data_IF_278803639524
#
_entry.id   IF_278803639524
#
_cell.length_a   1.000
_cell.length_b   1.000
_cell.length_c   1.000
_cell.angle_alpha   90.00
_cell.angle_beta   90.00
_cell.angle_gamma   90.00
#
_symmetry.space_group_name_H-M   'P 1'
#
loop_
_entity.id
_entity.type
_entity.pdbx_description
1 polymer ?
#
# COMPACT_ATOMS: atom_id res chain seq x y z
N UNK A 1 30.18 -16.90 39.81
CA UNK A 1 30.61 -16.38 38.76
C UNK A 1 29.17 -16.83 37.79
N UNK A 2 28.34 -15.74 37.51
CA UNK A 2 27.23 -16.28 36.63
C UNK A 2 27.08 -15.01 35.69
N UNK A 3 27.76 -15.50 34.40
CA UNK A 3 27.52 -14.61 33.48
C UNK A 3 26.25 -14.07 32.91
N UNK A 4 25.77 -12.72 32.84
CA UNK A 4 24.57 -12.52 32.74
C UNK A 4 24.86 -11.97 31.47
N UNK A 5 24.38 -12.83 30.20
CA UNK A 5 24.05 -12.78 29.05
C UNK A 5 23.45 -11.48 28.55
N UNK A 6 23.83 -10.55 28.49
CA UNK A 6 23.01 -9.45 27.96
C UNK A 6 22.83 -9.79 26.60
N UNK A 7 21.42 -9.74 26.89
CA UNK A 7 20.55 -9.76 25.11
C UNK A 7 20.69 -8.52 24.29
N UNK A 8 21.56 -8.79 23.40
CA UNK A 8 22.00 -7.41 22.49
C UNK A 8 20.86 -7.91 21.54
N UNK A 9 19.47 -6.52 22.01
CA UNK A 9 18.90 -6.11 21.13
C UNK A 9 18.89 -5.68 20.26
N UNK A 10 19.04 -6.13 19.09
CA UNK A 10 19.10 -5.84 17.34
C UNK A 10 18.73 -3.64 17.37
N UNK A 11 19.50 -2.98 17.53
CA UNK A 11 18.57 -1.66 16.78
C UNK A 11 17.90 -2.06 15.90
N UNK A 12 16.15 -1.99 16.09
CA UNK A 12 15.11 -1.57 14.83
C UNK A 12 15.48 -0.71 14.00
N UNK A 13 16.39 -1.36 12.84
CA UNK A 13 16.78 -0.62 11.73
C UNK A 13 15.39 0.63 11.60
N UNK A 14 15.80 1.78 11.54
CA UNK A 14 14.46 2.68 10.91
C UNK A 14 14.52 2.68 9.22
N UNK A 15 13.75 2.01 9.26
CA UNK A 15 12.96 2.21 7.73
C UNK A 15 13.48 3.66 7.11
N UNK A 16 14.01 2.72 5.49
CA UNK A 16 14.89 3.79 4.69
C UNK A 16 14.31 5.35 3.99
N UNK A 17 12.82 4.71 3.98
CA UNK A 17 12.13 5.91 4.14
C UNK A 17 11.70 6.64 4.76
N UNK A 18 11.25 6.32 5.88
CA UNK A 18 10.71 7.24 7.43
C UNK A 18 12.45 8.14 7.82
N UNK A 19 13.22 8.02 7.38
CA UNK A 19 14.60 8.43 7.45
C UNK A 19 14.79 9.68 6.53
N UNK A 20 14.75 9.43 5.34
CA UNK A 20 14.23 10.58 4.14
C UNK A 20 13.40 11.61 4.34
N UNK A 21 11.85 11.00 4.80
CA UNK A 21 10.81 11.74 5.24
C UNK A 21 11.12 12.47 6.11
N UNK A 22 11.50 12.32 7.36
CA UNK A 22 12.00 12.85 8.54
C UNK A 22 13.29 14.32 7.90
N UNK A 23 13.83 13.78 7.40
CA UNK A 23 15.45 14.65 6.91
C UNK A 23 15.08 15.39 5.53
N UNK A 24 14.70 15.13 4.53
CA UNK A 24 14.89 16.05 3.80
C UNK A 24 13.49 16.23 3.44
N UNK A 25 11.93 15.07 2.98
CA UNK A 25 11.58 15.55 2.51
C UNK A 25 10.40 16.52 3.69
N UNK A 26 10.58 16.22 4.87
CA UNK A 26 9.82 17.60 5.80
C UNK A 26 10.16 18.99 5.18
N UNK A 27 11.17 18.95 4.88
CA UNK A 27 11.79 20.69 5.17
C UNK A 27 11.63 20.60 3.78
N UNK A 28 11.38 19.77 2.81
CA UNK A 28 11.06 20.91 1.23
C UNK A 28 9.56 20.87 1.19
N UNK A 29 8.99 19.93 2.06
CA UNK A 29 7.11 20.26 1.78
C UNK A 29 6.97 21.38 2.96
N UNK A 30 7.43 22.12 3.76
CA UNK A 30 7.88 23.27 4.41
C UNK A 30 8.34 24.70 3.68
N UNK A 31 9.09 24.68 3.18
CA UNK A 31 9.33 25.36 2.07
C UNK A 31 8.19 26.06 1.02
N UNK A 32 8.02 24.80 0.46
CA UNK A 32 7.16 24.50 -0.99
C UNK A 32 5.80 25.12 -0.27
N UNK A 33 5.10 24.64 0.35
CA UNK A 33 3.78 25.37 1.18
C UNK A 33 3.72 26.44 2.43
N UNK A 34 4.74 26.62 2.76
CA UNK A 34 5.16 27.62 3.90
C UNK A 34 4.19 27.71 5.37
N UNK A 35 4.36 26.22 5.27
CA UNK A 35 3.77 25.82 6.70
C UNK A 35 4.48 26.50 8.14
N UNK A 36 3.15 27.31 8.90
CA UNK A 36 3.26 27.84 9.96
C UNK A 36 3.92 26.75 11.27
N UNK A 37 3.49 25.81 10.98
CA UNK A 37 3.76 24.87 12.34
C UNK A 37 4.20 23.28 11.31
N UNK A 38 5.18 22.65 11.87
CA UNK A 38 6.25 21.44 11.84
C UNK A 38 4.94 20.54 11.89
N UNK A 39 3.89 20.72 12.62
CA UNK A 39 3.11 19.52 12.61
C UNK A 39 1.92 19.57 11.58
N UNK A 40 1.53 20.32 10.60
CA UNK A 40 0.96 20.99 9.66
C UNK A 40 1.55 20.05 8.66
N UNK A 41 2.97 19.50 8.33
CA UNK A 41 3.39 19.05 7.06
C UNK A 41 2.28 17.46 7.07
N UNK A 42 2.02 17.47 5.73
CA UNK A 42 1.99 16.13 5.12
C UNK A 42 2.39 14.92 5.82
N UNK A 43 1.93 13.83 6.29
CA UNK A 43 2.64 12.48 6.68
C UNK A 43 1.69 11.20 5.99
N UNK A 44 2.47 10.31 6.29
CA UNK A 44 1.84 8.88 5.91
C UNK A 44 1.06 8.52 6.91
N UNK A 45 -0.27 8.31 7.40
CA UNK A 45 -1.51 7.64 8.33
C UNK A 45 -1.17 6.45 8.30
N UNK A 46 -1.62 5.36 7.28
CA UNK A 46 -1.64 4.08 7.06
C UNK A 46 -1.84 4.13 5.53
N UNK A 47 -1.37 2.58 5.35
CA UNK A 47 -1.07 2.48 3.86
C UNK A 47 -2.81 1.05 3.93
N UNK A 48 -3.32 0.95 3.31
CA UNK A 48 -4.21 -0.37 3.15
C UNK A 48 -4.66 -1.01 1.92
N UNK A 49 -4.19 -2.20 2.15
CA UNK A 49 -4.24 -3.57 1.04
C UNK A 49 -5.41 -3.81 0.68
N UNK A 50 -6.07 -3.95 -0.16
CA UNK A 50 -7.54 -4.82 -0.63
C UNK A 50 -7.53 -5.69 -1.59
N UNK A 51 -8.23 -6.37 -1.87
CA UNK A 51 -8.51 -7.45 -2.62
C UNK A 51 -9.81 -7.82 -2.76
N UNK A 52 -10.31 -7.46 -3.82
CA UNK A 52 -11.85 -8.11 -3.99
C UNK A 52 -12.12 -9.32 -4.80
N UNK A 53 -12.19 -10.18 -3.75
CA UNK A 53 -12.23 -11.80 -4.75
C UNK A 53 -14.05 -11.93 -5.05
N UNK A 54 -14.82 -11.69 -6.23
CA UNK A 54 -16.19 -11.81 -6.10
C UNK A 54 -16.49 -12.97 -5.88
N UNK A 55 -15.87 -13.90 -7.09
CA UNK A 55 -16.11 -15.25 -6.69
C UNK A 55 -15.96 -15.78 -5.75
N UNK A 56 -15.41 -15.28 -4.53
CA UNK A 56 -15.28 -16.52 -3.15
C UNK A 56 -16.57 -16.73 -2.73
N UNK A 57 -17.88 -15.60 -3.42
CA UNK A 57 -18.85 -16.22 -3.05
C UNK A 57 -19.16 -17.54 -3.41
N UNK A 58 -18.70 -18.17 -4.36
CA UNK A 58 -19.45 -19.71 -5.06
C UNK A 58 -18.17 -20.47 -4.01
N UNK A 59 -16.92 -20.13 -4.13
CA UNK A 59 -15.65 -21.14 -3.73
C UNK A 59 -14.83 -20.79 -2.49
N UNK A 60 -15.08 -21.05 -1.16
CA UNK A 60 -14.32 -20.18 0.02
C UNK A 60 -12.88 -20.73 -0.08
N UNK A 61 -12.13 -21.71 -1.36
CA UNK A 61 -10.92 -21.96 -0.90
C UNK A 61 -9.92 -20.77 -2.06
N UNK A 62 -10.91 -20.00 -2.98
CA UNK A 62 -10.28 -19.08 -3.53
C UNK A 62 -10.07 -17.78 -2.44
N UNK A 63 -10.32 -17.81 -1.25
CA UNK A 63 -10.37 -16.72 0.12
C UNK A 63 -9.16 -16.94 0.40
N UNK A 64 -8.54 -18.61 0.68
CA UNK A 64 -7.95 -18.68 1.21
C UNK A 64 -6.48 -18.59 0.65
N UNK A 65 -6.40 -18.58 -0.86
CA UNK A 65 -5.49 -18.11 -1.90
C UNK A 65 -4.92 -16.81 -1.37
N UNK A 66 -6.20 -16.29 -1.79
CA UNK A 66 -6.11 -14.33 -1.17
C UNK A 66 -5.38 -13.95 -0.12
N UNK A 67 -5.70 -14.82 0.60
CA UNK A 67 -5.24 -14.77 2.07
C UNK A 67 -3.63 -14.69 2.26
N UNK A 68 -3.35 -16.29 1.60
CA UNK A 68 -1.68 -16.58 1.56
C UNK A 68 -1.01 -15.63 1.20
N UNK A 69 -1.66 -15.05 -0.17
CA UNK A 69 -0.83 -14.16 -0.71
C UNK A 69 -0.68 -12.61 -0.34
N UNK A 70 -1.90 -12.24 0.11
CA UNK A 70 -1.80 -11.08 0.92
C UNK A 70 -0.92 -11.17 2.36
N UNK A 71 -0.73 -12.20 3.28
CA UNK A 71 0.65 -12.36 3.97
C UNK A 71 1.87 -12.54 3.42
N UNK A 72 1.96 -13.49 2.67
CA UNK A 72 3.22 -13.46 1.90
C UNK A 72 4.01 -12.36 1.63
N UNK A 73 3.09 -10.43 1.02
CA UNK A 73 3.21 -9.82 0.52
C UNK A 73 3.46 -8.39 1.36
N UNK A 74 2.43 -8.51 2.44
CA UNK A 74 2.18 -7.83 3.65
C UNK A 74 2.90 -7.98 4.84
N UNK A 75 3.31 -9.38 5.32
CA UNK A 75 3.76 -9.80 6.41
C UNK A 75 2.79 -10.24 7.36
N UNK A 76 1.51 -9.27 7.45
CA UNK A 76 0.38 -9.22 8.22
C UNK A 76 -1.06 -10.15 7.86
N UNK A 77 -1.18 -11.25 8.94
CA UNK A 77 -2.43 -11.61 8.60
C UNK A 77 -3.52 -11.07 8.26
N UNK A 78 -4.13 -10.72 6.88
CA UNK A 78 -5.16 -10.50 6.47
C UNK A 78 -6.33 -10.43 7.34
N UNK A 79 -7.78 -9.55 7.00
CA UNK A 79 -9.12 -9.81 8.00
C UNK A 79 -10.00 -10.04 7.02
N UNK A 80 -10.91 -10.89 6.66
CA UNK A 80 -11.29 -11.12 5.71
C UNK A 80 -12.87 -10.08 6.02
N UNK A 81 -12.95 -9.80 4.51
CA UNK A 81 -14.17 -9.11 4.74
C UNK A 81 -15.61 -9.94 4.03
N UNK A 82 -16.75 -9.55 4.91
CA UNK A 82 -17.81 -10.65 5.00
C UNK A 82 -18.91 -9.51 4.09
N UNK A 83 -20.31 -9.84 3.61
CA UNK A 83 -21.05 -8.66 2.78
C UNK A 83 -21.94 -8.71 3.86
N UNK A 84 -22.24 -7.14 3.75
CA UNK A 84 -23.26 -6.63 4.45
C UNK A 84 -24.91 -7.04 4.35
N UNK A 85 -24.61 -7.13 3.09
CA UNK A 85 -26.52 -7.25 2.30
C UNK A 85 -26.44 -8.06 1.38
N UNK A 86 -27.57 -8.72 1.11
CA UNK A 86 -27.70 -9.79 0.33
C UNK A 86 -28.09 -9.44 -1.11
N UNK A 87 -27.47 -9.43 -1.85
CA UNK A 87 -27.78 -8.59 -3.65
C UNK A 87 -27.74 -10.25 -4.70
N UNK A 88 -29.09 -9.94 -5.65
CA UNK A 88 -29.07 -11.68 -5.59
C UNK A 88 -28.59 -11.84 -7.36
N UNK A 89 -28.12 -10.47 -7.66
CA UNK A 89 -27.20 -10.16 -9.42
C UNK A 89 -26.08 -10.80 -8.72
N UNK A 90 -25.65 -10.58 -7.74
CA UNK A 90 -23.79 -10.70 -7.78
C UNK A 90 -23.77 -11.80 -6.66
N UNK A 91 -25.16 -12.80 -6.36
CA UNK A 91 -25.24 -14.28 -5.90
C UNK A 91 -24.69 -14.48 -4.56
N UNK A 92 -25.18 -12.98 -4.13
CA UNK A 92 -24.64 -13.09 -2.71
C UNK A 92 -25.40 -13.18 -1.40
N UNK A 93 -25.11 -13.56 -0.51
CA UNK A 93 -25.75 -13.48 0.72
C UNK A 93 -25.07 -12.72 2.04
N UNK A 94 -25.87 -12.28 3.02
CA UNK A 94 -25.14 -11.91 3.88
C UNK A 94 -24.38 -12.71 4.89
N UNK A 95 -23.26 -12.38 5.64
CA UNK A 95 -22.36 -13.04 5.92
C UNK A 95 -21.73 -13.86 5.50
N UNK A 96 -21.63 -13.99 3.67
CA UNK A 96 -20.41 -14.51 2.79
C UNK A 96 -19.27 -13.96 2.55
N UNK A 97 -18.20 -13.99 2.91
CA UNK A 97 -16.95 -13.57 2.64
C UNK A 97 -16.41 -13.31 1.24
N UNK A 98 -16.32 -11.98 1.13
CA UNK A 98 -16.14 -11.25 -0.63
C UNK A 98 -14.84 -11.39 -1.30
N UNK A 99 -13.91 -10.79 0.26
CA UNK A 99 -12.51 -10.30 -0.56
C UNK A 99 -11.95 -9.99 1.32
N UNK A 100 -10.60 -9.66 0.86
CA UNK A 100 -9.51 -9.62 2.47
C UNK A 100 -8.90 -8.43 2.42
N UNK A 101 -8.44 -7.42 3.04
CA UNK A 101 -7.56 -6.43 3.46
C UNK A 101 -7.03 -6.09 4.41
N UNK A 102 -5.32 -5.63 4.46
CA UNK A 102 -4.49 -5.46 5.58
C UNK A 102 -4.63 -4.08 5.43
N UNK A 103 -4.21 -3.75 6.81
CA UNK A 103 -4.07 -2.36 7.23
C UNK A 103 -2.85 -1.86 7.65
N UNK A 104 -1.60 -1.64 7.30
CA UNK A 104 -0.88 -1.44 7.75
C UNK A 104 -0.29 -0.02 8.25
N UNK A 105 0.49 0.18 8.93
CA UNK A 105 0.75 1.19 9.96
C UNK A 105 1.78 1.13 10.78
N UNK A 106 2.80 2.11 11.04
CA UNK A 106 3.56 2.54 11.65
C UNK A 106 5.12 2.14 10.54
N UNK A 107 6.16 1.03 11.11
CA UNK A 107 7.34 0.58 10.39
C UNK A 107 7.06 -0.24 8.95
N UNK A 108 5.92 -1.14 9.16
CA UNK A 108 5.62 -2.29 8.11
C UNK A 108 4.88 -0.97 7.06
N UNK A 109 4.24 0.00 7.62
CA UNK A 109 3.89 0.68 6.09
C UNK A 109 4.65 1.50 5.49
N UNK A 110 5.67 1.60 6.40
CA UNK A 110 7.37 2.52 5.64
C UNK A 110 7.68 1.30 4.49
N UNK A 111 7.84 0.28 5.05
CA UNK A 111 8.84 -0.72 4.29
C UNK A 111 7.66 -1.20 3.32
N UNK A 112 6.64 -1.48 3.86
CA UNK A 112 6.06 -1.76 2.15
C UNK A 112 5.95 -0.88 1.29
N UNK A 113 5.84 0.22 1.59
CA UNK A 113 5.96 1.58 0.43
C UNK A 113 7.00 1.26 -0.19
N UNK A 114 7.79 1.07 0.33
CA UNK A 114 10.27 0.98 0.08
C UNK A 114 10.05 -0.24 -1.03
N UNK A 115 9.43 -1.14 -0.79
CA UNK A 115 9.33 -2.48 -1.66
C UNK A 115 8.44 -2.08 -2.24
N UNK A 116 7.22 -1.85 -2.70
CA UNK A 116 6.42 -1.49 -3.96
C UNK A 116 6.87 -0.16 -4.99
N UNK A 117 7.77 0.75 -4.00
CA UNK A 117 8.16 1.28 -5.00
C UNK A 117 9.79 0.84 -6.07
N UNK A 118 10.24 0.53 -5.10
CA UNK A 118 11.47 0.20 -5.59
C UNK A 118 11.79 -0.86 -6.28
N UNK A 119 10.83 -2.28 -5.94
CA UNK A 119 10.60 -3.56 -6.16
C UNK A 119 9.58 -4.03 -7.13
N UNK A 120 8.19 -3.30 -6.72
CA UNK A 120 6.85 -4.08 -7.31
C UNK A 120 6.72 -3.40 -8.61
N UNK A 121 6.49 -2.16 -8.50
CA UNK A 121 6.33 -1.14 -9.92
C UNK A 121 7.20 -1.15 -10.55
N UNK A 122 8.26 -1.02 -10.79
CA UNK A 122 9.08 -1.42 -12.11
C UNK A 122 8.89 -2.77 -12.58
N UNK A 123 8.58 -3.60 -11.74
CA UNK A 123 8.00 -5.05 -12.43
C UNK A 123 7.10 -5.24 -13.58
N UNK A 124 6.16 -3.94 -13.36
CA UNK A 124 4.70 -3.91 -13.96
C UNK A 124 5.09 -4.19 -15.62
N UNK A 125 4.15 -4.98 -16.19
CA UNK A 125 4.68 -4.95 -17.65
C UNK A 125 3.73 -3.72 -18.46
N UNK A 126 4.81 -3.08 -19.03
CA UNK A 126 4.21 -1.67 -19.93
C UNK A 126 4.02 -0.58 -18.66
N UNK A 127 5.24 -0.52 -18.17
CA UNK A 127 4.56 0.39 -16.89
C UNK A 127 4.98 1.81 -17.30
N UNK A 128 3.65 2.62 -17.68
CA UNK A 128 3.52 3.89 -17.93
C UNK A 128 3.66 5.12 -16.96
N UNK A 129 3.91 4.51 -15.74
CA UNK A 129 3.89 5.46 -14.32
C UNK A 129 2.48 5.39 -13.64
N UNK A 130 2.02 5.97 -12.84
CA UNK A 130 0.71 5.76 -11.71
C UNK A 130 0.18 7.04 -12.51
N UNK A 131 -0.84 7.46 -12.27
CA UNK A 131 -2.09 8.61 -13.02
C UNK A 131 -1.68 9.23 -11.58
N UNK A 132 -1.80 10.64 -11.90
CA UNK A 132 -1.84 11.44 -10.93
C UNK A 132 -3.44 12.29 -10.93
N UNK A 133 -4.08 11.63 -11.33
CA UNK A 133 -6.15 11.87 -10.92
C UNK A 133 -6.03 11.29 -10.24
N UNK A 134 -6.20 10.05 -9.57
CA UNK A 134 -6.53 9.20 -8.76
C UNK A 134 -6.45 9.80 -7.18
N UNK A 135 -6.80 10.90 -7.21
CA UNK A 135 -6.70 11.60 -5.53
C UNK A 135 -8.10 11.46 -5.56
N UNK A 136 -8.44 11.44 -3.99
CA UNK A 136 -9.77 11.80 -3.37
C UNK A 136 -10.25 13.33 -3.15
N UNK A 137 -9.59 14.37 -3.37
CA UNK A 137 -9.70 15.58 -2.81
C UNK A 137 -9.07 16.30 -1.87
N UNK A 138 -8.75 15.17 -0.61
CA UNK A 138 -8.46 15.28 0.42
C UNK A 138 -6.61 14.59 0.63
N UNK A 139 -6.21 14.59 -0.33
CA UNK A 139 -4.91 14.00 -0.90
C UNK A 139 -4.66 12.55 0.11
N UNK A 140 -5.44 11.71 -0.50
CA UNK A 140 -5.64 10.22 0.00
C UNK A 140 -5.74 9.53 -1.36
N UNK A 141 -4.70 8.97 -1.65
CA UNK A 141 -4.45 8.07 -2.87
C UNK A 141 -4.54 6.59 -3.08
N UNK A 142 -5.07 6.34 -3.84
CA UNK A 142 -5.65 4.84 -4.34
C UNK A 142 -5.27 4.31 -5.85
N UNK A 143 -4.45 3.42 -6.36
CA UNK A 143 -4.93 2.91 -7.25
C UNK A 143 -4.70 1.13 -7.19
N UNK A 144 -5.24 0.91 -8.58
CA UNK A 144 -5.12 -0.40 -8.68
C UNK A 144 -3.70 -1.47 -9.09
N UNK A 145 -3.76 -2.63 -8.89
CA UNK A 145 -2.26 -3.16 -9.50
C UNK A 145 -3.37 -4.55 -10.33
N UNK A 146 -3.02 -4.78 -11.20
CA UNK A 146 -4.21 -6.11 -11.79
C UNK A 146 -3.30 -7.23 -11.68
N UNK A 147 -2.11 -7.51 -11.04
CA UNK A 147 -1.69 -8.65 -11.01
C UNK A 147 -0.57 -8.85 -9.48
N UNK A 148 -1.24 -9.79 -9.17
CA UNK A 148 0.06 -9.71 -7.85
C UNK A 148 1.33 -9.97 -8.19
N UNK A 149 1.36 -11.08 -9.32
CA UNK A 149 2.85 -11.60 -9.77
C UNK A 149 4.18 -10.31 -9.90
N UNK A 150 3.66 -9.17 -9.60
CA UNK A 150 4.80 -7.98 -9.46
C UNK A 150 5.51 -7.96 -8.31
N UNK A 151 4.80 -9.02 -7.30
CA UNK A 151 5.68 -8.90 -5.60
C UNK A 151 6.46 -10.04 -6.23
N UNK A 152 7.95 -9.82 -5.58
CA UNK A 152 8.60 -11.13 -5.36
C UNK A 152 8.77 -11.90 -4.38
N UNK A 153 7.66 -12.10 -3.34
CA UNK A 153 7.29 -12.54 -2.43
C UNK A 153 6.51 -13.84 -2.88
N UNK A 154 5.73 -13.41 -4.35
CA UNK A 154 4.75 -14.61 -5.00
C UNK A 154 5.56 -15.46 -5.93
N UNK A 155 5.57 -16.84 -5.68
CA UNK A 155 5.65 -17.81 -6.36
C UNK A 155 4.70 -17.51 -7.54
N UNK A 156 5.45 -17.37 -8.83
CA UNK A 156 4.76 -17.29 -10.50
C UNK A 156 3.90 -18.70 -10.63
N UNK A 157 4.51 -19.80 -10.02
CA UNK A 157 4.62 -21.15 -10.72
C UNK A 157 3.02 -21.73 -9.59
N UNK A 158 3.35 -21.21 -8.71
CA UNK A 158 2.49 -21.84 -7.64
C UNK A 158 1.19 -20.98 -7.97
N UNK A 159 0.95 -19.76 -8.70
CA UNK A 159 -0.77 -18.65 -8.59
C UNK A 159 -1.70 -19.80 -9.36
N UNK A 160 -2.51 -19.63 -8.59
CA UNK A 160 -4.13 -20.85 -8.53
C UNK A 160 -4.88 -19.68 -9.81
N UNK A 161 -4.89 -18.64 -9.79
CA UNK A 161 -6.03 -17.44 -10.81
C UNK A 161 -5.03 -16.15 -10.34
N UNK A 162 -4.67 -15.46 -11.33
CA UNK A 162 -4.60 -13.97 -11.36
C UNK A 162 -5.43 -12.82 -10.99
N UNK A 163 -4.88 -12.36 -9.90
CA UNK A 163 -5.87 -11.59 -9.05
C UNK A 163 -4.79 -10.10 -8.64
N UNK A 164 -6.47 -9.41 -8.98
CA UNK A 164 -5.76 -7.70 -8.65
C UNK A 164 -5.82 -7.16 -7.19
N UNK A 165 -5.08 -6.22 -6.88
CA UNK A 165 -4.70 -5.66 -5.80
C UNK A 165 -5.46 -3.85 -5.32
N UNK A 166 -6.08 -3.74 -5.07
CA UNK A 166 -6.29 -1.94 -4.67
C UNK A 166 -4.99 -1.60 -3.56
N UNK A 167 -4.57 -0.57 -3.68
CA UNK A 167 -3.64 0.00 -2.74
C UNK A 167 -4.19 1.33 -2.68
N UNK A 168 -4.50 1.60 -1.54
CA UNK A 168 -4.97 2.77 -0.85
C UNK A 168 -3.75 3.45 0.09
N UNK A 169 -2.96 4.73 -0.17
CA UNK A 169 -2.20 5.45 0.31
C UNK A 169 -2.95 6.52 1.11
N UNK A 170 -3.04 6.65 2.47
CA UNK A 170 -3.85 7.42 3.47
C UNK A 170 -2.68 8.65 4.09
N UNK A 171 -2.82 9.68 3.64
CA UNK A 171 -1.64 10.90 3.96
C UNK A 171 -2.83 12.04 5.28
N UNK A 172 -2.15 12.59 6.00
CA UNK A 172 -3.25 13.74 6.62
C UNK A 172 -2.50 14.88 6.27
N UNK A 173 -2.47 14.87 4.46
CA UNK A 173 -2.98 16.13 3.58
C UNK A 173 -4.18 16.44 3.67
N UNK A 174 -3.81 17.81 3.14
CA UNK A 174 -6.01 18.64 3.04
C UNK A 174 -6.50 18.57 1.88
N UNK A 175 -5.39 18.65 0.85
CA UNK A 175 -5.29 19.16 -0.32
C UNK A 175 -5.09 17.80 -1.68
N UNK A 176 -4.97 18.05 -2.53
CA UNK A 176 -4.53 16.74 -3.37
C UNK A 176 -3.35 17.68 -4.11
N UNK A 177 -2.86 18.77 -3.78
CA UNK A 177 -1.91 18.87 -3.99
C UNK A 177 -0.51 19.18 -2.98
N UNK A 178 -1.14 18.79 -1.84
CA UNK A 178 0.05 18.77 -0.67
C UNK A 178 0.23 16.73 -0.30
N UNK A 179 -1.10 16.15 -0.89
CA UNK A 179 -0.71 14.68 -1.13
C UNK A 179 -0.11 14.15 -2.88
N UNK A 180 -0.08 15.04 -3.77
CA UNK A 180 0.78 14.77 -4.65
C UNK A 180 1.80 15.27 -4.22
N UNK A 181 2.56 16.32 -3.91
CA UNK A 181 4.08 16.79 -3.73
C UNK A 181 4.46 15.66 -2.60
N UNK A 182 3.69 15.23 -1.55
CA UNK A 182 4.44 14.53 -0.81
C UNK A 182 4.35 12.95 -1.46
N UNK A 183 4.51 12.23 -2.53
CA UNK A 183 3.98 11.05 -3.01
C UNK A 183 4.99 11.09 -4.16
N UNK A 184 5.46 12.15 -4.42
CA UNK A 184 6.38 13.01 -5.68
C UNK A 184 7.88 12.76 -5.13
N UNK A 185 8.03 13.28 -3.88
CA UNK A 185 9.09 13.14 -3.09
C UNK A 185 9.81 12.03 -2.38
N UNK A 186 8.40 10.98 -1.99
CA UNK A 186 8.74 9.27 -1.43
C UNK A 186 8.93 9.07 -3.28
N UNK A 187 9.05 8.89 -4.02
CA UNK A 187 9.89 8.54 -5.42
C UNK A 187 8.71 7.83 -5.76
N UNK A 188 7.45 7.79 -5.56
CA UNK A 188 6.37 7.73 -7.11
C UNK A 188 6.17 7.96 -8.45
N UNK A 189 6.59 6.90 -9.25
CA UNK A 189 6.57 7.12 -10.27
C UNK A 189 5.26 8.06 -11.14
N UNK A 190 4.82 9.17 -10.90
CA UNK A 190 3.58 9.50 -11.76
C UNK A 190 3.72 9.83 -13.51
N UNK A 191 3.31 9.66 -14.37
CA UNK A 191 2.79 9.66 -15.35
C UNK A 191 2.97 11.33 -15.63
N UNK A 192 4.04 11.66 -16.13
CA UNK A 192 4.61 12.95 -16.23
C UNK A 192 4.02 13.14 -18.05
N UNK A 193 2.77 13.62 -17.97
CA UNK A 193 2.61 13.91 -19.48
C UNK A 193 3.90 15.00 -19.83
N UNK A 194 4.85 14.53 -20.04
CA UNK A 194 6.27 15.31 -20.68
C UNK A 194 6.75 14.41 -22.10
N UNK A 195 5.68 14.73 -22.56
CA UNK A 195 6.15 14.68 -24.15
C UNK A 195 6.60 15.78 -24.66
N UNK A 196 7.48 16.23 -24.25
CA UNK A 196 7.56 17.64 -25.09
C UNK A 196 8.74 17.18 -26.19
N UNK A 197 7.92 17.55 -27.18
CA UNK A 197 8.66 17.23 -28.72
C UNK A 197 9.20 19.08 -28.93
#
# INVERSE_FOLDING_TARGET
MTDTTATTEAPKAQPRLKQKYKDEIKATLTEQFGYANVNQVPGLVKVVVNTGVGEAARDSKIIEGAIKDLTAITGQKPQVNIARKSIAQFKLREGQAIGAHVTLRGDRAWEFLDRLISLALPRIRDFRGLSDKQFDGNGNYTFGLSEQSVFHEIDQDRIDRVRGFDITVVTTAKTDDEGRALLRQLGFPFRSNEQTV
#
